data_IF_053579622561
#
_entry.id   IF_053579622561
#
_cell.length_a   1.000
_cell.length_b   1.000
_cell.length_c   1.000
_cell.angle_alpha   90.00
_cell.angle_beta   90.00
_cell.angle_gamma   90.00
#
_symmetry.space_group_name_H-M   'P 1'
#
loop_
_entity.id
_entity.type
_entity.pdbx_description
1 polymer ?
#
# COMPACT_ATOMS: atom_id res chain seq x y z
N UNK A 1 16.25 6.22 -7.39
CA UNK A 1 14.59 6.61 -8.16
C UNK A 1 14.13 8.00 -7.43
N UNK A 2 14.16 7.92 -6.43
CA UNK A 2 13.77 9.60 -5.73
C UNK A 2 14.25 10.68 -6.65
N UNK A 3 15.38 10.82 -6.79
CA UNK A 3 16.10 11.71 -7.90
C UNK A 3 15.42 11.43 -8.84
N UNK A 4 15.39 10.68 -9.58
CA UNK A 4 14.55 10.22 -10.76
C UNK A 4 12.79 11.10 -10.66
N UNK A 5 12.23 10.95 -9.27
CA UNK A 5 10.91 11.02 -9.50
C UNK A 5 11.16 12.85 -9.31
N UNK A 6 12.24 14.00 -8.48
CA UNK A 6 12.08 14.62 -8.28
C UNK A 6 12.00 15.65 -9.58
N UNK A 7 12.94 15.02 -10.32
CA UNK A 7 13.57 15.54 -11.58
C UNK A 7 12.03 15.30 -12.60
N UNK A 8 11.34 14.36 -12.99
CA UNK A 8 10.12 14.01 -13.72
C UNK A 8 9.06 15.33 -13.59
N UNK A 9 8.69 15.37 -12.13
CA UNK A 9 8.02 16.04 -11.50
C UNK A 9 8.02 17.78 -11.45
N UNK A 10 9.31 17.62 -11.75
CA UNK A 10 10.01 19.09 -11.28
C UNK A 10 9.35 19.81 -9.98
N UNK A 11 9.00 19.14 -9.05
CA UNK A 11 9.17 19.66 -7.40
C UNK A 11 9.79 18.93 -6.73
N UNK A 12 9.41 19.70 -5.41
CA UNK A 12 10.25 18.98 -3.97
C UNK A 12 9.13 17.66 -3.40
N UNK A 13 8.18 17.72 -3.76
CA UNK A 13 7.09 16.73 -3.43
C UNK A 13 6.45 16.37 -4.61
N UNK A 14 6.76 15.54 -5.26
CA UNK A 14 5.85 14.67 -6.37
C UNK A 14 4.75 14.11 -6.26
N UNK A 15 3.53 14.67 -6.85
CA UNK A 15 2.25 13.71 -6.29
C UNK A 15 1.87 13.13 -7.49
N UNK A 16 1.64 12.06 -7.46
CA UNK A 16 0.43 11.33 -8.72
C UNK A 16 -0.56 11.14 -8.72
N UNK A 17 -1.56 11.60 -10.08
CA UNK A 17 -2.63 11.45 -9.77
C UNK A 17 -3.65 10.16 -9.14
N UNK A 18 -2.97 9.21 -9.87
CA UNK A 18 -3.24 7.80 -9.81
C UNK A 18 -2.22 6.94 -9.25
N UNK A 19 -1.74 6.39 -8.13
CA UNK A 19 -1.15 4.76 -7.67
C UNK A 19 -2.38 3.58 -8.05
N UNK A 20 -1.63 2.26 -8.41
CA UNK A 20 -2.21 1.33 -7.79
C UNK A 20 -1.71 0.37 -7.28
N UNK A 21 -2.15 -0.60 -6.38
CA UNK A 21 -1.69 -1.23 -5.48
C UNK A 21 -2.46 -1.93 -5.38
N UNK A 22 -2.39 -3.11 -5.04
CA UNK A 22 -2.24 -4.96 -4.93
C UNK A 22 -2.55 -4.98 -2.95
N UNK A 23 -2.91 -6.17 -2.69
CA UNK A 23 -2.68 -6.49 -1.13
C UNK A 23 -2.49 -8.16 -1.34
N UNK A 24 -1.24 -8.46 -0.46
CA UNK A 24 -0.64 -9.79 -0.20
C UNK A 24 -1.30 -10.46 0.85
N UNK A 25 -1.11 -11.73 1.03
CA UNK A 25 -2.00 -12.59 1.98
C UNK A 25 -1.59 -12.21 3.69
N UNK A 26 -0.93 -11.49 3.65
CA UNK A 26 -0.24 -10.94 5.14
C UNK A 26 -0.98 -9.28 5.34
N UNK A 27 -1.21 -8.78 4.53
CA UNK A 27 -1.79 -7.53 4.26
C UNK A 27 -0.66 -6.47 4.21
N UNK A 28 0.43 -6.90 3.30
CA UNK A 28 1.61 -5.94 2.59
C UNK A 28 1.03 -5.73 1.41
N UNK A 29 1.45 -3.97 1.14
CA UNK A 29 1.10 -3.65 -0.18
C UNK A 29 2.13 -2.82 -0.68
N UNK A 30 2.59 -2.77 -2.05
CA UNK A 30 3.64 -2.50 -2.52
C UNK A 30 4.72 -3.16 -2.12
N UNK A 31 6.23 -2.82 -1.22
CA UNK A 31 7.21 -3.75 -0.59
C UNK A 31 6.84 -3.38 1.06
N UNK A 32 6.01 -2.78 1.43
CA UNK A 32 5.56 -2.66 2.54
C UNK A 32 5.44 -3.78 3.56
N UNK A 33 6.05 -4.79 4.20
CA UNK A 33 6.10 -6.06 4.32
C UNK A 33 5.77 -5.85 6.14
N UNK A 34 4.84 -6.86 6.58
CA UNK A 34 4.84 -6.72 8.51
C UNK A 34 6.35 -6.89 8.98
N UNK A 35 6.35 -5.61 9.76
CA UNK A 35 7.92 -5.97 10.63
C UNK A 35 8.85 -5.31 9.07
N UNK A 36 8.43 -4.49 8.66
CA UNK A 36 9.71 -4.09 7.58
C UNK A 36 10.42 -2.84 8.57
N UNK A 37 11.42 -2.39 8.13
CA UNK A 37 12.46 -1.41 8.31
C UNK A 37 11.38 0.09 7.58
N UNK A 38 11.07 0.13 6.16
CA UNK A 38 9.93 0.41 5.28
C UNK A 38 8.71 1.07 6.41
N UNK A 39 8.31 0.84 7.17
CA UNK A 39 6.81 0.97 7.96
C UNK A 39 7.20 1.82 8.80
N UNK A 40 8.59 2.17 9.05
CA UNK A 40 8.75 3.46 9.74
C UNK A 40 8.93 4.66 9.09
N UNK A 41 9.26 4.58 7.59
CA UNK A 41 10.16 5.55 6.92
C UNK A 41 8.87 6.73 6.81
N UNK A 42 9.22 7.78 7.14
CA UNK A 42 8.22 9.12 6.85
C UNK A 42 8.96 10.18 6.25
N UNK A 43 9.91 10.34 5.55
CA UNK A 43 10.84 11.60 5.29
C UNK A 43 10.83 11.37 3.76
N UNK A 44 11.37 9.80 3.62
CA UNK A 44 11.49 9.28 2.01
C UNK A 44 10.70 9.13 1.08
N UNK A 45 10.93 9.34 -0.09
CA UNK A 45 9.69 9.10 -1.18
C UNK A 45 9.79 7.57 -1.17
N UNK A 46 11.46 6.89 -1.67
CA UNK A 46 11.38 5.94 -2.03
C UNK A 46 12.08 5.28 -1.19
N UNK A 47 12.79 3.78 -0.72
CA UNK A 47 13.41 2.70 0.04
C UNK A 47 13.67 1.70 -1.04
N UNK A 48 14.95 1.07 -0.17
CA UNK A 48 15.41 -0.21 -0.77
C UNK A 48 14.70 -0.83 0.87
N UNK A 49 14.05 -2.09 0.36
CA UNK A 49 13.47 -3.16 1.18
C UNK A 49 14.19 -4.42 1.05
N UNK A 50 14.63 -4.95 1.87
CA UNK A 50 15.16 -6.53 1.67
C UNK A 50 13.86 -7.62 2.43
N UNK A 51 13.10 -8.14 0.75
CA UNK A 51 11.97 -8.95 1.55
C UNK A 51 12.61 -10.29 2.06
N UNK A 52 12.72 -10.40 3.24
CA UNK A 52 13.66 -11.97 3.66
C UNK A 52 12.60 -13.19 2.95
N UNK A 53 11.12 -13.36 2.95
CA UNK A 53 10.66 -14.31 2.43
C UNK A 53 11.43 -15.30 0.80
N UNK A 54 12.10 -13.88 0.28
CA UNK A 54 11.88 -13.69 -1.32
C UNK A 54 13.45 -14.19 -1.30
N UNK A 55 14.03 -13.40 -0.65
CA UNK A 55 15.62 -13.25 -0.47
C UNK A 55 16.19 -12.12 -1.64
N UNK A 56 15.25 -11.08 -1.80
CA UNK A 56 15.95 -10.46 -2.76
C UNK A 56 15.35 -8.16 -2.15
N UNK A 57 16.04 -7.64 -2.99
CA UNK A 57 15.76 -6.28 -2.73
C UNK A 57 14.62 -5.62 -3.35
N UNK A 58 13.99 -5.32 -2.84
CA UNK A 58 12.99 -4.39 -3.82
C UNK A 58 13.53 -3.11 -3.73
N UNK A 59 12.95 -1.74 -4.37
CA UNK A 59 12.52 -0.27 -4.14
C UNK A 59 11.12 -0.63 -4.24
N UNK A 60 10.75 0.34 -2.96
CA UNK A 60 9.00 0.16 -3.07
C UNK A 60 8.75 1.98 -2.45
N UNK A 61 7.85 2.66 -3.22
CA UNK A 61 7.59 3.60 -2.39
C UNK A 61 7.18 3.48 -1.24
N UNK A 62 7.25 4.96 -0.33
CA UNK A 62 6.90 4.91 1.08
C UNK A 62 5.56 5.62 1.08
N UNK A 63 4.78 5.52 1.97
CA UNK A 63 4.05 5.87 2.86
C UNK A 63 4.07 7.64 2.83
N UNK A 64 4.58 8.21 2.46
CA UNK A 64 4.78 9.63 2.31
C UNK A 64 4.45 10.13 0.78
N UNK A 65 4.91 9.51 -0.56
CA UNK A 65 5.00 9.26 -1.70
C UNK A 65 2.98 8.64 -1.75
N UNK A 66 2.87 7.55 -1.43
CA UNK A 66 1.95 6.82 -1.99
C UNK A 66 0.50 7.88 -1.66
N UNK A 67 0.44 8.28 -0.25
CA UNK A 67 -0.57 9.27 0.75
C UNK A 67 -0.20 10.46 -0.10
N UNK A 68 0.10 11.19 -0.66
CA UNK A 68 0.70 12.21 -1.27
C UNK A 68 -0.22 12.22 -2.49
N UNK A 69 -1.13 10.99 -3.17
CA UNK A 69 -1.46 10.68 -4.37
C UNK A 69 -2.56 11.33 -4.69
N UNK A 70 -2.94 12.04 -5.83
CA UNK A 70 -4.62 12.22 -6.38
C UNK A 70 -5.81 11.35 -5.97
N UNK A 71 -5.64 9.89 -6.33
CA UNK A 71 -6.05 8.54 -6.03
C UNK A 71 -5.53 7.87 -5.73
N UNK A 72 -5.69 6.42 -4.51
CA UNK A 72 -5.25 5.42 -4.93
C UNK A 72 -6.33 4.32 -4.87
N UNK A 73 -5.49 3.18 -5.80
CA UNK A 73 -6.91 2.44 -6.31
C UNK A 73 -6.55 0.79 -5.59
N UNK A 74 -6.78 0.16 -5.17
CA UNK A 74 -6.37 -1.22 -4.25
C UNK A 74 -7.26 -2.26 -5.00
N UNK A 75 -6.77 -3.11 -5.88
CA UNK A 75 -7.21 -4.10 -6.55
C UNK A 75 -6.85 -5.20 -5.60
N UNK A 76 -7.83 -6.19 -5.77
CA UNK A 76 -7.71 -7.89 -5.29
C UNK A 76 -8.50 -8.23 -5.90
N UNK A 77 -8.16 -9.54 -5.96
CA UNK A 77 -9.34 -10.50 -6.68
C UNK A 77 -9.04 -11.80 -6.23
N UNK A 78 -10.12 -12.81 -6.37
CA UNK A 78 -9.82 -14.45 -5.80
C UNK A 78 -10.63 -14.81 -4.39
N UNK A 79 -10.75 -15.81 -4.14
CA UNK A 79 -11.23 -15.95 -2.53
C UNK A 79 -10.20 -16.44 -1.53
N UNK A 80 -8.87 -16.34 -2.18
CA UNK A 80 -7.78 -16.27 -1.25
C UNK A 80 -7.60 -15.03 -0.85
N UNK A 81 -7.90 -13.76 -0.78
CA UNK A 81 -7.79 -12.44 -0.42
C UNK A 81 -9.41 -12.51 0.45
N UNK A 82 -9.85 -13.07 0.86
CA UNK A 82 -11.30 -13.08 1.48
C UNK A 82 -11.41 -13.06 2.95
N UNK A 83 -10.09 -13.67 3.56
CA UNK A 83 -9.60 -13.74 4.78
C UNK A 83 -8.50 -12.43 5.11
N UNK A 84 -7.53 -12.15 4.50
CA UNK A 84 -6.75 -11.08 4.71
C UNK A 84 -7.69 -9.49 4.70
N UNK A 85 -8.83 -9.64 3.59
CA UNK A 85 -9.50 -8.37 3.44
C UNK A 85 -10.34 -8.01 4.80
N UNK A 86 -11.09 -9.62 5.29
CA UNK A 86 -11.47 -9.28 6.59
C UNK A 86 -10.91 -8.89 7.95
N UNK A 87 -10.00 -9.58 7.78
CA UNK A 87 -8.56 -8.57 8.91
C UNK A 87 -8.77 -7.32 8.86
N UNK A 88 -8.21 -6.66 7.58
CA UNK A 88 -8.05 -5.21 7.34
C UNK A 88 -9.16 -4.56 7.67
N UNK A 89 -9.97 -4.71 6.98
CA UNK A 89 -11.18 -4.20 6.97
C UNK A 89 -11.80 -4.22 8.46
N UNK A 90 -11.68 -5.03 9.43
CA UNK A 90 -12.06 -5.03 10.62
C UNK A 90 -11.87 -3.89 11.38
N UNK A 91 -12.46 -4.07 12.72
CA UNK A 91 -12.35 -3.05 13.63
C UNK A 91 -11.26 -2.32 14.04
N UNK A 92 -10.15 -3.43 13.77
CA UNK A 92 -8.89 -2.91 14.59
C UNK A 92 -7.93 -2.36 13.73
N UNK A 93 -7.32 -1.48 14.25
CA UNK A 93 -5.91 -0.45 13.13
C UNK A 93 -4.63 -1.19 13.92
N UNK A 94 -4.14 -1.54 13.10
CA UNK A 94 -3.01 -2.47 13.40
C UNK A 94 -1.96 -2.01 12.33
N UNK A 95 -1.42 -1.24 11.96
CA UNK A 95 -1.01 -0.79 10.26
C UNK A 95 0.62 -1.91 10.24
N UNK A 96 1.31 -2.12 11.80
CA UNK A 96 2.72 -2.71 11.78
C UNK A 96 1.99 -4.14 11.35
N UNK A 97 1.09 -5.00 11.78
CA UNK A 97 0.32 -6.21 11.23
C UNK A 97 -0.17 -6.33 10.24
N UNK A 98 -0.71 -5.06 9.36
CA UNK A 98 -1.32 -5.05 8.39
C UNK A 98 -0.84 -4.02 7.83
N UNK A 99 0.05 -3.37 6.57
CA UNK A 99 0.67 -2.60 6.10
C UNK A 99 0.11 -1.84 5.59
N UNK A 100 -0.79 -1.97 4.80
CA UNK A 100 -2.14 -2.12 3.61
C UNK A 100 -3.06 -0.66 5.01
N UNK A 101 -2.91 -0.66 5.64
CA UNK A 101 -4.17 0.19 6.54
C UNK A 101 -3.00 1.42 6.58
N UNK A 102 -1.47 1.73 6.78
CA UNK A 102 -0.91 2.48 6.29
C UNK A 102 -1.30 3.86 5.46
N UNK A 103 -1.78 2.90 4.12
CA UNK A 103 -2.23 3.85 2.67
C UNK A 103 -3.93 4.51 3.38
N UNK A 104 -3.17 5.87 3.25
CA UNK A 104 -4.14 6.62 3.83
C UNK A 104 -3.97 8.02 2.71
N UNK A 105 -5.03 8.47 1.89
CA UNK A 105 -4.29 9.49 1.02
C UNK A 105 -5.03 10.60 1.81
N UNK A 106 -4.20 11.83 2.11
CA UNK A 106 -5.16 13.16 2.29
C UNK A 106 -5.65 13.80 1.82
N UNK A 107 -5.84 14.29 0.42
CA UNK A 107 -6.45 14.84 -0.75
C UNK A 107 -6.88 14.41 -1.68
N UNK A 108 -7.21 12.79 -1.89
CA UNK A 108 -7.61 12.18 -2.73
C UNK A 108 -8.27 10.64 -2.59
N UNK A 109 -8.84 10.13 -3.76
CA UNK A 109 -9.53 9.27 -3.66
C UNK A 109 -9.08 8.04 -3.52
N UNK A 110 -9.87 6.86 -2.41
CA UNK A 110 -9.49 5.49 -1.60
C UNK A 110 -10.42 5.30 -2.28
N UNK A 111 -10.05 4.06 -3.08
CA UNK A 111 -10.91 3.40 -3.54
C UNK A 111 -10.96 1.88 -3.52
N UNK A 112 -11.46 1.21 -3.38
CA UNK A 112 -11.35 -0.81 -3.24
C UNK A 112 -11.99 -1.29 -4.48
N UNK A 113 -10.62 -1.95 -5.60
CA UNK A 113 -12.05 -2.53 -6.39
C UNK A 113 -11.49 -4.35 -6.12
N UNK A 114 -12.74 -5.19 -5.73
CA UNK A 114 -12.74 -6.14 -5.69
C UNK A 114 -13.68 -6.84 -6.30
N UNK A 115 -13.62 -8.23 -6.86
CA UNK A 115 -14.18 -9.52 -7.00
C UNK A 115 -14.86 -10.21 -6.47
N UNK A 116 -16.35 -10.42 -6.30
CA UNK A 116 -17.27 -11.16 -5.59
C UNK A 116 -16.24 -11.85 -4.46
N UNK A 117 -15.17 -12.83 -5.37
CA UNK A 117 -14.59 -14.07 -4.71
C UNK A 117 -13.90 -13.24 -2.93
N UNK A 118 -12.92 -12.28 -3.71
CA UNK A 118 -12.33 -11.66 -2.61
C UNK A 118 -13.12 -10.54 -1.37
N UNK A 119 -14.14 -10.23 -2.23
CA UNK A 119 -15.45 -9.62 -0.81
C UNK A 119 -15.98 -10.38 -0.18
N UNK A 120 -16.01 -11.77 -0.06
CA UNK A 120 -16.65 -12.98 0.24
C UNK A 120 -17.16 -12.56 1.56
N UNK A 121 -16.01 -12.18 2.11
CA UNK A 121 -16.03 -12.27 3.88
C UNK A 121 -15.94 -11.16 4.18
N UNK A 122 -16.45 -9.65 3.93
CA UNK A 122 -16.86 -7.91 4.35
C UNK A 122 -17.97 -8.27 4.58
N UNK A 123 -18.45 -7.45 5.67
CA UNK A 123 -19.99 -7.30 5.93
C UNK A 123 -20.70 -6.27 4.78
N UNK A 124 -22.05 -6.48 4.95
CA UNK A 124 -22.87 -6.01 3.37
C UNK A 124 -22.92 -4.33 4.10
N UNK A 125 -22.62 -3.95 2.77
CA UNK A 125 -22.68 -2.74 2.83
C UNK A 125 -24.45 -1.92 3.04
#
# INVERSE_FOLDING_TARGET
>A
YEQVLRAAFRREQPRFDLILLGIGDNGHTASMFPGCACLRESERLVCAQYVESQHEWRLTFTRPLINAAGAVWLLADGAGKAGILADVFGDAYQPDVWPIQYVAPHAGDYEWWLDRAAAAQLPDA
#
